data_IF_965528103438
#
_entry.id   IF_965528103438
#
_cell.length_a   1.000
_cell.length_b   1.000
_cell.length_c   1.000
_cell.angle_alpha   90.00
_cell.angle_beta   90.00
_cell.angle_gamma   90.00
#
_symmetry.space_group_name_H-M   'P 1'
#
loop_
_entity.id
_entity.type
_entity.pdbx_description
1 polymer ?
#
# COMPACT_ATOMS: atom_id res chain seq x y z
N UNK A 1 -4.73 0.00 -18.59
CA UNK A 1 -5.19 -1.09 -18.67
C UNK A 1 -6.16 -0.92 -17.47
N UNK A 2 -6.94 -2.57 -16.35
CA UNK A 2 -7.57 -2.36 -16.14
C UNK A 2 -7.34 -1.89 -14.61
N UNK A 3 -5.80 -2.03 -14.39
CA UNK A 3 -5.55 -1.74 -13.10
C UNK A 3 -5.83 0.02 -12.62
N UNK A 4 -5.44 0.54 -13.23
CA UNK A 4 -6.11 2.30 -13.90
C UNK A 4 -6.95 2.47 -14.65
N UNK A 5 -8.10 1.91 -15.45
CA UNK A 5 -9.11 2.61 -15.93
C UNK A 5 -9.46 3.90 -15.65
N UNK A 6 -10.25 4.55 -16.80
CA UNK A 6 -11.34 5.71 -16.37
C UNK A 6 -12.40 5.53 -16.25
N UNK A 7 -13.02 4.14 -16.44
CA UNK A 7 -14.29 3.15 -15.90
C UNK A 7 -13.79 2.01 -15.42
N UNK A 8 -14.34 1.69 -14.40
CA UNK A 8 -13.94 0.61 -13.73
C UNK A 8 -15.24 0.10 -12.49
N UNK A 9 -15.25 -1.12 -11.98
CA UNK A 9 -16.22 -1.31 -11.47
C UNK A 9 -15.75 -1.86 -9.86
N UNK A 10 -16.17 -1.35 -9.37
CA UNK A 10 -16.56 -1.31 -7.74
C UNK A 10 -17.50 -1.91 -6.97
N UNK A 11 -17.14 -2.83 -6.66
CA UNK A 11 -17.87 -3.57 -4.99
C UNK A 11 -18.14 -2.32 -3.41
N UNK A 12 -18.84 -1.70 -3.22
CA UNK A 12 -18.57 -0.86 -2.15
C UNK A 12 -19.72 -1.65 -1.28
N UNK A 13 -19.25 -1.29 0.09
CA UNK A 13 -20.29 -2.15 0.86
C UNK A 13 -20.27 -0.69 2.13
N UNK A 14 -21.19 -0.38 3.25
CA UNK A 14 -20.80 0.47 4.48
C UNK A 14 -21.34 -0.36 5.54
N UNK A 15 -21.26 0.37 6.91
CA UNK A 15 -22.13 -0.24 7.98
C UNK A 15 -21.99 0.71 8.73
N UNK A 16 -23.47 0.64 9.48
CA UNK A 16 -23.51 1.61 10.70
C UNK A 16 -24.03 0.55 11.64
N UNK A 17 -23.41 1.01 12.74
CA UNK A 17 -23.02 0.55 14.36
C UNK A 17 -23.60 1.31 15.16
N UNK A 18 -24.11 1.16 16.40
CA UNK A 18 -24.38 1.79 17.70
C UNK A 18 -23.49 2.48 18.33
N UNK A 19 -22.45 1.79 18.44
CA UNK A 19 -21.05 1.89 19.01
C UNK A 19 -19.67 1.56 18.44
N UNK A 20 -18.45 2.11 18.83
CA UNK A 20 -17.06 1.18 18.04
C UNK A 20 -17.33 -0.26 18.35
N UNK A 21 -17.67 -0.45 19.21
CA UNK A 21 -17.59 -2.30 19.61
C UNK A 21 -17.96 -2.99 18.03
N UNK A 22 -19.37 -2.34 17.77
CA UNK A 22 -20.52 -2.99 17.10
C UNK A 22 -19.62 -2.80 15.36
N UNK A 23 -18.91 -1.44 15.71
CA UNK A 23 -18.49 -1.58 13.68
C UNK A 23 -17.13 -2.21 14.45
N UNK A 24 -16.03 -2.64 15.26
CA UNK A 24 -15.02 -3.64 15.05
C UNK A 24 -15.43 -4.39 15.20
N UNK A 25 -16.44 -5.06 15.39
CA UNK A 25 -16.76 -6.48 15.44
C UNK A 25 -17.53 -6.80 14.11
N UNK A 26 -18.01 -5.86 12.85
CA UNK A 26 -18.51 -5.66 11.60
C UNK A 26 -17.25 -5.69 10.67
N UNK A 27 -16.18 -4.73 11.10
CA UNK A 27 -14.69 -4.43 10.58
C UNK A 27 -14.25 -5.72 10.14
N UNK A 28 -14.34 -6.77 11.16
CA UNK A 28 -14.06 -7.82 11.40
C UNK A 28 -13.98 -8.88 10.89
N UNK A 29 -15.72 -9.18 10.46
CA UNK A 29 -16.19 -9.66 9.52
C UNK A 29 -16.26 -9.55 8.06
N UNK A 30 -15.79 -8.53 7.37
CA UNK A 30 -15.76 -7.81 6.50
C UNK A 30 -14.32 -7.99 6.16
N UNK A 31 -13.26 -8.07 7.04
CA UNK A 31 -11.83 -8.14 6.80
C UNK A 31 -11.78 -10.06 6.68
N UNK A 32 -12.06 -11.03 6.93
CA UNK A 32 -12.14 -12.21 7.32
C UNK A 32 -13.24 -12.88 5.50
N UNK A 33 -13.89 -11.82 5.65
CA UNK A 33 -14.93 -11.44 4.03
C UNK A 33 -13.60 -11.83 2.58
N UNK A 34 -12.93 -10.72 2.69
CA UNK A 34 -12.16 -10.19 1.88
C UNK A 34 -11.21 -11.38 1.67
N UNK A 35 -10.71 -11.62 2.76
CA UNK A 35 -9.55 -12.86 3.03
C UNK A 35 -10.30 -13.86 1.99
N UNK A 36 -11.41 -14.33 2.76
CA UNK A 36 -11.99 -15.31 1.72
C UNK A 36 -12.38 -15.25 0.47
N UNK A 37 -12.66 -14.05 -0.37
CA UNK A 37 -13.06 -13.72 -1.72
C UNK A 37 -11.10 -13.50 -2.29
N UNK A 38 -10.30 -13.34 -1.91
CA UNK A 38 -9.12 -13.00 -2.60
C UNK A 38 -8.37 -14.82 -2.57
N UNK A 39 -8.66 -15.81 -1.49
CA UNK A 39 -8.28 -16.41 -1.59
C UNK A 39 -8.87 -17.88 -2.35
N UNK A 40 -10.55 -17.78 -2.88
CA UNK A 40 -11.14 -18.24 -3.66
C UNK A 40 -10.82 -17.84 -4.95
N UNK A 41 -10.02 -16.50 -5.20
CA UNK A 41 -9.89 -16.06 -6.75
C UNK A 41 -8.09 -16.44 -6.75
N UNK A 42 -8.32 -17.43 -5.94
CA UNK A 42 -6.38 -18.02 -5.91
C UNK A 42 -5.58 -16.97 -5.57
N UNK A 43 -5.28 -15.76 -5.08
CA UNK A 43 -4.32 -14.76 -5.26
C UNK A 43 -3.88 -14.92 -4.00
N UNK A 44 -2.41 -14.60 -4.09
CA UNK A 44 -1.54 -14.39 -3.18
C UNK A 44 -1.57 -12.56 -2.49
N UNK A 45 -2.04 -12.82 -1.62
CA UNK A 45 -1.95 -11.06 -1.24
C UNK A 45 -1.72 -11.06 0.10
N UNK A 46 -1.29 -9.92 0.60
CA UNK A 46 -1.02 -9.67 2.22
C UNK A 46 -2.34 -8.47 2.52
N UNK A 47 -3.01 -8.40 3.58
CA UNK A 47 -3.19 -7.90 4.24
C UNK A 47 -2.55 -6.50 4.92
N UNK A 48 -2.64 -4.99 4.68
CA UNK A 48 -1.27 -4.10 5.64
C UNK A 48 -2.33 -3.27 5.96
N UNK A 49 -1.58 -2.79 7.13
CA UNK A 49 -1.94 -1.64 7.69
C UNK A 49 -1.53 -0.57 7.20
N UNK A 50 -2.91 0.63 6.69
CA UNK A 50 -2.71 1.51 5.77
C UNK A 50 -2.65 2.85 6.46
N UNK A 51 -2.84 4.39 5.51
CA UNK A 51 -3.13 4.98 6.16
C UNK A 51 -4.38 5.53 5.35
N UNK A 52 -5.36 5.80 6.62
CA UNK A 52 -7.21 6.14 5.96
C UNK A 52 -6.70 7.58 5.07
N UNK A 53 -5.79 8.44 4.83
CA UNK A 53 -5.88 9.62 3.83
C UNK A 53 -6.95 10.81 4.04
N UNK A 54 -7.48 11.19 2.78
CA UNK A 54 -8.69 11.92 3.38
C UNK A 54 -9.82 11.26 3.46
N UNK A 55 -10.40 10.23 3.34
CA UNK A 55 -11.15 9.36 3.84
C UNK A 55 -11.26 9.36 5.20
N UNK A 56 -10.37 9.39 5.98
CA UNK A 56 -10.13 9.38 7.52
C UNK A 56 -10.66 8.39 8.33
N UNK A 57 -10.91 8.40 9.63
CA UNK A 57 -10.78 7.39 10.43
C UNK A 57 -10.17 6.93 11.40
N UNK A 58 -10.00 5.82 12.34
CA UNK A 58 -9.68 5.74 13.59
C UNK A 58 -8.36 4.81 12.56
N UNK A 59 -8.73 4.06 11.98
CA UNK A 59 -7.68 2.40 11.32
C UNK A 59 -8.36 1.74 9.48
N UNK A 60 -7.63 1.93 9.06
CA UNK A 60 -7.75 1.02 7.31
C UNK A 60 -7.00 0.50 7.70
N UNK A 61 -7.01 -1.07 6.36
CA UNK A 61 -6.54 -2.14 5.88
C UNK A 61 -6.51 -1.92 4.42
N UNK A 62 -5.10 -2.00 3.91
CA UNK A 62 -5.64 -2.65 2.24
C UNK A 62 -5.06 -4.22 2.54
N UNK A 63 -6.13 -4.68 1.20
CA UNK A 63 -5.61 -6.07 0.52
C UNK A 63 -4.80 -5.94 -0.80
N UNK A 64 -3.06 -6.02 -0.47
CA UNK A 64 -2.53 -5.75 -1.65
C UNK A 64 -2.15 -7.18 -2.19
N UNK A 65 -2.86 -7.85 -3.65
CA UNK A 65 -1.95 -8.90 -4.35
C UNK A 65 -0.45 -8.30 -5.09
N UNK A 66 0.47 -9.60 -4.18
CA UNK A 66 1.94 -9.46 -4.92
C UNK A 66 2.06 -9.42 -6.01
N UNK A 67 2.40 -8.60 -6.25
CA UNK A 67 2.81 -8.41 -7.85
C UNK A 67 4.16 -7.74 -8.36
N UNK A 68 5.08 -7.97 -9.45
CA UNK A 68 5.99 -7.20 -9.62
C UNK A 68 5.67 -6.02 -10.67
N UNK A 69 4.60 -5.64 -11.24
CA UNK A 69 3.86 -5.01 -11.84
C UNK A 69 3.12 -3.82 -10.61
N UNK A 70 3.08 -4.27 -9.29
CA UNK A 70 2.69 -3.54 -8.43
C UNK A 70 2.62 -1.87 -8.21
N UNK A 71 1.93 -1.35 -7.89
CA UNK A 71 2.56 -0.07 -7.75
C UNK A 71 2.75 0.57 -6.46
N UNK A 72 2.52 0.05 -5.35
CA UNK A 72 2.77 0.34 -4.31
C UNK A 72 3.89 -0.70 -3.43
N UNK A 73 4.42 0.08 -2.86
CA UNK A 73 5.86 -0.70 -1.78
C UNK A 73 4.90 -1.25 -0.61
N UNK A 74 4.95 -2.69 0.05
CA UNK A 74 4.75 -2.76 1.34
C UNK A 74 5.95 -3.51 1.91
N UNK A 75 5.60 -2.97 3.43
CA UNK A 75 6.76 -3.86 4.44
C UNK A 75 6.09 -4.62 5.20
N UNK A 76 6.93 -5.94 5.65
CA UNK A 76 6.57 -6.79 6.36
C UNK A 76 7.68 -7.97 6.90
N UNK A 77 7.14 -8.29 7.67
CA UNK A 77 8.31 -9.34 8.20
C UNK A 77 7.67 -11.50 8.04
N UNK A 78 8.85 -11.94 7.98
CA UNK A 78 8.45 -12.76 7.22
C UNK A 78 7.73 -14.19 8.13
N UNK A 79 7.56 -13.55 9.03
CA UNK A 79 6.68 -14.11 10.72
C UNK A 79 4.89 -14.06 10.25
N UNK A 80 5.00 -12.68 9.65
CA UNK A 80 3.56 -12.67 8.94
C UNK A 80 2.68 -11.91 10.44
N UNK A 81 3.38 -11.48 11.13
CA UNK A 81 2.93 -10.65 12.62
C UNK A 81 3.39 -9.11 11.74
N UNK A 82 3.84 -8.41 10.80
CA UNK A 82 3.60 -7.44 10.68
C UNK A 82 3.72 -7.07 9.26
N UNK A 83 2.53 -6.44 8.46
CA UNK A 83 2.66 -5.75 7.03
C UNK A 83 1.57 -4.51 7.32
N UNK A 84 2.60 -3.27 6.08
CA UNK A 84 2.50 -1.84 6.33
C UNK A 84 2.06 -1.04 5.02
N UNK A 85 1.47 -0.55 4.62
CA UNK A 85 1.95 0.18 3.28
C UNK A 85 3.32 1.46 3.50
N UNK A 86 3.91 2.03 3.12
CA UNK A 86 5.03 2.37 3.40
C UNK A 86 5.01 4.22 4.23
N UNK A 87 3.52 4.21 3.35
CA UNK A 87 3.22 5.57 4.33
C UNK A 87 2.81 5.06 5.74
N UNK A 88 2.45 4.08 6.11
CA UNK A 88 2.29 3.81 7.31
C UNK A 88 2.74 2.94 8.45
N UNK A 89 4.33 2.53 7.40
CA UNK A 89 5.19 1.86 8.20
C UNK A 89 5.71 2.41 9.34
N UNK A 90 5.73 1.55 9.97
CA UNK A 90 6.95 2.33 11.30
C UNK A 90 7.93 0.91 11.95
N UNK A 91 9.00 1.45 12.28
CA UNK A 91 10.29 0.23 11.79
C UNK A 91 10.93 1.12 13.54
N UNK A 92 12.02 0.45 14.15
CA UNK A 92 13.25 0.51 14.80
C UNK A 92 14.47 0.86 13.78
N UNK A 93 15.18 2.44 14.26
CA UNK A 93 16.20 2.93 13.00
C UNK A 93 17.47 1.69 13.86
N UNK A 94 18.35 1.72 13.58
CA UNK A 94 19.72 1.02 13.88
C UNK A 94 20.45 1.54 14.95
N UNK A 95 20.85 1.44 16.16
CA UNK A 95 21.29 1.90 17.17
C UNK A 95 22.52 2.95 17.08
N UNK A 96 23.03 4.04 17.70
CA UNK A 96 23.93 4.91 17.19
C UNK A 96 24.82 5.12 18.12
N UNK A 97 26.40 5.29 17.74
CA UNK A 97 26.96 5.62 18.64
C UNK A 97 27.93 6.76 18.11
N UNK A 98 28.35 7.99 18.98
CA UNK A 98 28.91 8.83 18.81
C UNK A 98 30.39 8.59 19.27
N UNK A 99 31.34 9.06 18.71
CA UNK A 99 32.74 9.15 19.05
C UNK A 99 32.73 10.71 19.33
N UNK A 100 32.24 11.66 19.06
CA UNK A 100 32.79 13.52 19.36
C UNK A 100 31.84 13.88 20.30
N UNK A 101 32.44 13.69 21.69
CA UNK A 101 32.39 13.58 23.05
C UNK A 101 32.08 14.99 23.52
N UNK A 102 33.21 16.10 22.63
CA UNK A 102 33.39 17.55 23.36
C UNK A 102 32.20 18.38 22.79
N UNK A 103 31.34 19.11 23.15
CA UNK A 103 30.77 20.11 22.98
C UNK A 103 32.07 21.32 22.02
N UNK A 104 31.76 21.65 20.59
CA UNK A 104 32.91 22.56 19.37
C UNK A 104 32.16 22.64 18.73
N UNK A 105 32.21 24.44 18.37
CA UNK A 105 31.94 24.90 16.85
C UNK A 105 33.01 24.52 16.14
N UNK A 106 32.81 24.04 15.06
CA UNK A 106 33.85 23.41 13.61
C UNK A 106 33.56 24.29 12.35
N UNK A 107 34.43 24.79 11.75
CA UNK A 107 34.58 25.01 10.41
C UNK A 107 34.52 24.11 9.52
N UNK A 108 32.82 23.82 8.84
CA UNK A 108 32.87 22.88 7.51
C UNK A 108 32.37 23.73 6.32
N UNK A 109 33.39 24.07 5.49
CA UNK A 109 33.47 24.62 4.54
C UNK A 109 32.43 23.83 3.33
N UNK A 110 31.32 24.55 3.24
CA UNK A 110 31.00 23.52 1.79
C UNK A 110 30.24 21.80 2.05
N UNK A 111 29.85 21.92 3.38
CA UNK A 111 29.32 21.07 3.76
C UNK A 111 27.89 21.20 3.84
N UNK A 112 26.98 20.93 3.25
CA UNK A 112 25.35 21.74 3.07
C UNK A 112 24.80 20.34 3.16
N UNK A 113 25.38 18.97 2.93
CA UNK A 113 24.46 17.83 2.57
C UNK A 113 25.41 17.02 4.12
N UNK A 114 23.91 15.96 4.59
CA UNK A 114 24.89 15.38 5.14
C UNK A 114 25.74 14.52 4.75
N UNK A 115 25.79 13.74 3.55
CA UNK A 115 27.38 12.95 3.07
C UNK A 115 28.53 13.52 3.20
N UNK A 116 28.31 15.20 2.74
CA UNK A 116 29.11 15.70 2.85
C UNK A 116 30.05 16.46 4.71
N UNK A 117 29.45 16.73 5.16
CA UNK A 117 29.41 16.37 7.14
C UNK A 117 29.89 15.45 7.25
N UNK A 118 29.60 14.42 6.68
CA UNK A 118 29.85 13.47 7.57
C UNK A 118 31.31 12.95 7.43
N UNK A 119 31.88 12.82 5.98
CA UNK A 119 32.87 12.79 4.84
C UNK A 119 33.77 13.45 5.44
N UNK A 120 33.39 14.81 5.81
CA UNK A 120 34.66 16.00 6.70
C UNK A 120 34.86 15.87 7.85
N UNK A 121 33.72 15.69 8.89
CA UNK A 121 34.02 15.50 9.80
C UNK A 121 34.56 13.84 10.43
N UNK A 122 34.36 12.90 9.33
CA UNK A 122 34.64 11.52 9.51
C UNK A 122 34.04 11.07 11.02
N UNK A 123 32.14 11.25 10.61
CA UNK A 123 31.52 10.74 11.99
C UNK A 123 30.10 9.83 11.00
N UNK A 124 29.39 9.00 11.42
CA UNK A 124 28.26 8.28 10.85
C UNK A 124 27.08 9.68 10.53
N UNK A 125 26.18 9.32 9.54
CA UNK A 125 24.93 9.62 9.67
C UNK A 125 23.77 9.60 10.70
N UNK A 126 24.40 8.55 11.67
CA UNK A 126 23.19 8.02 12.79
C UNK A 126 23.75 9.27 13.77
N UNK A 127 25.12 9.87 13.59
CA UNK A 127 25.35 10.14 14.54
C UNK A 127 24.62 12.03 14.49
N UNK A 128 23.92 12.17 13.33
CA UNK A 128 23.74 13.36 12.87
C UNK A 128 22.17 13.82 13.21
N UNK A 129 22.48 14.97 14.07
CA UNK A 129 20.12 16.10 14.15
C UNK A 129 20.39 16.80 12.70
N UNK A 130 19.72 16.13 11.73
CA UNK A 130 19.77 17.11 10.83
C UNK A 130 18.08 17.94 11.02
N UNK A 131 18.35 18.98 10.27
CA UNK A 131 17.02 19.89 10.72
C UNK A 131 16.37 20.13 8.87
N UNK A 132 15.42 19.62 9.13
CA UNK A 132 14.43 20.09 7.65
C UNK A 132 13.32 20.69 7.66
N UNK A 133 13.33 21.77 6.94
CA UNK A 133 12.65 22.91 6.55
C UNK A 133 11.24 22.45 5.70
N UNK A 134 10.13 22.61 6.04
CA UNK A 134 8.84 22.59 5.29
C UNK A 134 7.89 23.49 5.43
N UNK A 135 7.34 23.90 4.79
CA UNK A 135 6.25 24.98 4.46
C UNK A 135 4.48 24.24 4.11
N UNK A 136 3.71 24.33 5.03
CA UNK A 136 2.32 23.62 5.03
C UNK A 136 1.63 24.73 4.85
N UNK A 137 0.53 25.22 4.13
CA UNK A 137 -0.46 25.79 3.70
C UNK A 137 -1.97 25.22 4.28
N UNK A 138 -2.27 26.02 5.19
CA UNK A 138 -3.86 25.36 5.87
C UNK A 138 -5.08 25.81 5.03
N UNK A 139 -6.16 25.23 4.73
CA UNK A 139 -7.71 25.80 4.34
C UNK A 139 -7.70 26.95 4.54
N UNK A 140 -7.25 27.14 6.09
CA UNK A 140 -7.43 28.66 6.30
C UNK A 140 -6.75 29.85 5.42
N UNK A 141 -6.07 29.76 4.84
CA UNK A 141 -5.07 30.45 4.08
C UNK A 141 -3.74 30.38 5.13
N UNK A 142 -3.74 30.28 6.17
CA UNK A 142 -2.34 30.21 7.13
C UNK A 142 -1.07 29.93 6.49
N UNK A 143 -0.06 30.25 6.18
CA UNK A 143 1.27 29.34 5.84
C UNK A 143 1.78 28.91 7.61
N UNK A 144 2.14 27.61 8.01
CA UNK A 144 2.88 27.39 9.08
C UNK A 144 4.77 26.87 8.09
N UNK A 145 5.24 27.19 9.15
CA UNK A 145 6.87 26.77 8.67
C UNK A 145 7.00 25.65 9.85
N UNK A 146 7.55 24.62 9.28
CA UNK A 146 7.75 23.72 10.32
C UNK A 146 9.14 22.60 9.99
N UNK A 147 9.89 22.91 10.57
CA UNK A 147 10.95 22.56 11.27
C UNK A 147 11.09 21.29 11.66
N UNK A 148 11.87 20.06 10.62
CA UNK A 148 12.01 18.89 11.53
C UNK A 148 13.01 18.48 12.10
N UNK A 149 13.24 17.66 13.29
CA UNK A 149 14.48 17.12 13.72
C UNK A 149 14.73 15.63 13.42
N UNK A 150 15.48 15.19 12.90
CA UNK A 150 15.29 13.50 12.49
C UNK A 150 16.96 13.26 12.48
N UNK A 151 17.18 12.35 12.75
CA UNK A 151 18.27 11.57 12.06
C UNK A 151 18.99 11.66 11.11
N UNK A 152 20.41 12.24 10.75
CA UNK A 152 20.60 12.18 9.50
C UNK A 152 20.51 10.76 8.26
N UNK A 153 20.74 9.99 8.80
CA UNK A 153 20.16 8.92 7.73
C UNK A 153 18.91 8.15 7.82
N UNK A 154 17.85 9.04 8.22
CA UNK A 154 16.44 8.57 8.18
C UNK A 154 15.85 9.89 7.52
N UNK A 155 14.79 9.41 6.51
CA UNK A 155 14.19 10.34 5.58
C UNK A 155 12.80 10.55 6.31
N UNK A 156 11.93 11.74 6.11
CA UNK A 156 11.02 12.30 6.02
C UNK A 156 10.01 11.88 4.86
N UNK A 157 8.28 10.70 6.11
CA UNK A 157 7.99 10.70 5.46
C UNK A 157 6.20 12.00 5.38
N UNK A 158 6.32 12.36 3.99
CA UNK A 158 5.69 12.99 4.24
C UNK A 158 3.70 13.26 4.33
N UNK A 159 3.44 11.71 4.28
CA UNK A 159 1.92 11.06 4.79
C UNK A 159 2.13 11.43 6.34
N UNK A 160 2.67 10.89 6.99
CA UNK A 160 3.36 10.68 8.59
C UNK A 160 3.34 12.22 8.95
N UNK A 161 4.01 13.15 8.35
CA UNK A 161 4.40 14.70 8.54
C UNK A 161 2.82 15.57 8.32
N UNK A 162 2.32 14.87 6.86
CA UNK A 162 0.69 15.65 6.71
C UNK A 162 0.02 15.16 7.99
N UNK A 163 -0.02 14.21 8.28
CA UNK A 163 -1.02 13.89 9.31
C UNK A 163 -0.86 14.52 10.95
N UNK A 164 0.03 14.72 11.31
CA UNK A 164 0.76 15.73 12.25
C UNK A 164 0.29 16.79 12.02
N UNK A 165 0.24 17.50 11.24
CA UNK A 165 0.16 19.01 10.93
C UNK A 165 -1.46 18.82 11.18
N UNK A 166 -2.52 17.82 10.34
CA UNK A 166 -3.78 17.75 10.21
C UNK A 166 -4.62 18.32 11.92
N UNK A 167 -3.55 17.13 13.16
CA UNK A 167 -3.87 17.46 14.25
C UNK A 167 -3.50 18.88 14.83
N UNK A 168 -2.91 19.71 14.30
CA UNK A 168 -2.42 21.19 14.43
C UNK A 168 -3.42 22.32 13.64
N UNK A 169 -4.65 21.47 12.58
CA UNK A 169 -4.96 21.97 12.14
C UNK A 169 -6.26 23.46 12.93
N UNK A 170 -6.83 22.68 14.41
CA UNK A 170 -7.11 23.16 14.55
C UNK A 170 -6.75 25.09 15.73
N UNK A 171 -5.57 24.78 15.78
CA UNK A 171 -4.82 26.15 16.28
C UNK A 171 -4.59 27.48 15.57
N UNK A 172 -4.75 26.73 14.05
CA UNK A 172 -4.70 27.68 12.87
C UNK A 172 -5.96 28.29 12.27
N UNK A 173 -7.33 27.44 13.28
CA UNK A 173 -8.88 27.89 12.65
C UNK A 173 -8.97 27.12 11.03
N UNK A 174 -8.41 26.15 11.13
CA UNK A 174 -8.21 25.32 9.67
C UNK A 174 -9.15 23.77 10.23
N UNK A 175 -9.11 23.52 9.21
CA UNK A 175 -9.42 21.61 8.97
C UNK A 175 -8.40 20.71 8.60
N UNK A 176 -7.86 21.45 7.46
CA UNK A 176 -7.14 20.42 6.68
C UNK A 176 -5.66 21.00 6.16
N UNK A 177 -4.67 20.58 5.79
CA UNK A 177 -3.57 21.04 5.02
C UNK A 177 -3.57 20.47 3.38
N UNK A 178 -3.64 21.99 2.97
CA UNK A 178 -4.32 21.92 1.53
C UNK A 178 -2.77 21.66 0.60
N UNK A 179 -1.33 22.25 0.79
CA UNK A 179 -0.17 21.89 0.86
C UNK A 179 1.25 21.15 1.41
N UNK A 180 1.75 20.73 1.22
CA UNK A 180 3.15 20.18 2.12
C UNK A 180 4.04 19.99 1.26
N UNK A 181 5.09 21.28 0.98
CA UNK A 181 6.37 21.33 0.41
C UNK A 181 7.94 21.89 1.00
N UNK A 182 9.00 21.13 0.49
CA UNK A 182 9.97 22.28 0.78
C UNK A 182 10.06 23.35 0.38
N UNK A 183 10.47 24.31 1.14
CA UNK A 183 10.62 25.68 0.22
C UNK A 183 11.45 26.00 -0.10
N UNK A 184 11.22 26.53 -1.74
CA UNK A 184 11.93 27.15 -2.40
C UNK A 184 12.62 28.23 -2.58
N UNK A 185 13.71 29.11 -2.98
CA UNK A 185 14.32 30.49 -2.65
C UNK A 185 13.16 31.35 -3.20
N UNK A 186 12.39 31.36 -4.06
CA UNK A 186 11.26 31.89 -3.76
C UNK A 186 10.51 32.03 -3.12
N UNK A 187 9.56 31.07 -2.28
CA UNK A 187 9.16 30.68 -1.49
C UNK A 187 9.75 31.37 -0.03
N UNK A 188 10.93 30.81 0.29
CA UNK A 188 11.65 32.02 1.35
C UNK A 188 11.75 33.23 1.07
N UNK A 189 11.42 33.77 0.18
CA UNK A 189 12.11 35.57 0.28
C UNK A 189 10.52 36.21 0.33
N UNK A 190 9.29 34.98 0.21
CA UNK A 190 7.74 35.58 1.02
C UNK A 190 8.06 35.95 2.71
N UNK A 191 9.06 35.20 2.88
CA UNK A 191 8.78 35.18 4.51
C UNK A 191 9.94 34.84 5.24
N UNK A 192 11.34 34.76 4.85
CA UNK A 192 12.25 35.13 5.48
C UNK A 192 12.99 36.76 5.27
N UNK A 193 13.06 37.10 6.81
CA UNK A 193 13.78 38.05 7.30
C UNK A 193 15.10 38.50 6.51
N UNK A 194 15.62 37.30 6.79
CA UNK A 194 17.07 37.08 5.86
C UNK A 194 17.47 35.91 5.88
N UNK A 195 18.22 35.75 4.59
CA UNK A 195 18.46 34.29 4.17
C UNK A 195 19.33 33.15 5.38
N UNK A 196 18.54 32.04 5.42
CA UNK A 196 18.44 30.89 5.97
C UNK A 196 19.74 30.34 5.20
N UNK A 197 20.68 30.19 6.61
CA UNK A 197 21.81 28.83 6.40
C UNK A 197 21.49 27.10 6.19
N UNK A 198 20.70 27.17 4.92
CA UNK A 198 20.43 25.52 4.69
C UNK A 198 21.72 25.07 4.69
N UNK A 199 21.27 23.92 5.54
CA UNK A 199 22.51 22.88 5.66
C UNK A 199 23.18 23.18 6.28
N UNK A 200 22.94 23.97 7.09
CA UNK A 200 23.76 24.74 8.49
C UNK A 200 22.77 24.58 9.64
N UNK A 201 21.56 24.44 9.46
CA UNK A 201 20.63 24.94 10.48
C UNK A 201 20.72 23.78 11.82
N UNK A 202 20.75 24.54 12.86
CA UNK A 202 20.53 23.41 14.45
C UNK A 202 18.77 23.33 14.96
N UNK A 203 18.84 22.83 15.67
CA UNK A 203 17.57 22.68 16.43
C UNK A 203 16.94 23.89 17.04
N UNK A 204 18.35 24.86 17.52
CA UNK A 204 17.45 25.81 18.03
C UNK A 204 17.83 27.13 17.26
N UNK A 205 17.54 27.38 15.95
CA UNK A 205 17.39 28.38 14.98
C UNK A 205 16.25 29.50 15.52
N UNK A 206 16.63 30.68 15.30
CA UNK A 206 15.74 31.71 15.90
C UNK A 206 14.64 31.57 15.01
N UNK A 207 13.54 31.92 15.75
CA UNK A 207 12.44 32.86 14.88
C UNK A 207 12.13 33.92 14.22
N UNK A 208 13.55 34.81 14.46
CA UNK A 208 14.09 35.87 14.01
C UNK A 208 14.30 36.21 12.35
N UNK A 209 14.39 35.03 11.84
CA UNK A 209 14.38 34.43 10.39
C UNK A 209 12.96 34.54 9.79
N UNK A 210 11.52 34.38 10.38
CA UNK A 210 10.67 34.78 9.61
C UNK A 210 9.81 35.96 10.07
N UNK A 211 10.09 36.72 8.85
CA UNK A 211 8.80 37.88 8.95
C UNK A 211 7.08 37.57 9.43
N UNK A 212 6.89 38.62 10.39
CA UNK A 212 5.38 38.40 10.51
C UNK A 212 4.92 39.00 9.67
N UNK A 213 3.84 38.43 8.73
CA UNK A 213 2.80 38.33 8.19
C UNK A 213 1.62 38.26 8.63
N UNK A 214 0.45 38.47 7.55
CA UNK A 214 -1.22 38.41 8.27
C UNK A 214 -1.39 36.78 8.00
N UNK A 215 -0.59 36.26 6.76
CA UNK A 215 -0.97 34.68 6.45
C UNK A 215 0.27 33.82 7.08
N UNK A 216 1.14 34.26 7.81
CA UNK A 216 2.22 33.30 7.97
C UNK A 216 2.52 33.03 9.57
N UNK A 217 2.50 32.17 10.15
CA UNK A 217 3.05 32.16 11.65
C UNK A 217 4.24 32.36 11.78
N UNK A 218 4.44 33.54 12.98
CA UNK A 218 5.47 34.35 13.30
C UNK A 218 6.67 33.17 13.96
N UNK A 219 6.44 32.04 14.17
CA UNK A 219 7.32 30.92 14.91
C UNK A 219 7.53 29.90 13.81
N UNK A 220 8.46 28.82 14.23
CA UNK A 220 8.42 27.76 13.68
C UNK A 220 7.81 26.66 14.48
N UNK A 221 6.87 25.64 13.66
CA UNK A 221 6.58 24.48 14.35
C UNK A 221 7.68 23.35 14.09
N UNK A 222 8.04 22.95 15.53
CA UNK A 222 9.39 21.80 15.55
C UNK A 222 8.90 21.27 16.04
N UNK A 223 9.11 19.86 14.99
CA UNK A 223 8.76 18.60 15.56
C UNK A 223 10.22 17.72 15.40
N UNK A 224 10.12 16.71 16.62
CA UNK A 224 11.03 15.96 16.88
C UNK A 224 10.53 14.44 16.67
N UNK A 225 11.32 13.61 15.46
CA UNK A 225 11.21 12.24 15.37
C UNK A 225 11.96 11.55 16.57
N UNK A 226 11.50 10.42 16.70
CA UNK A 226 11.78 9.61 17.77
C UNK A 226 12.99 9.27 17.54
N UNK A 227 13.45 9.42 16.57
CA UNK A 227 14.87 8.56 16.34
C UNK A 227 16.44 9.31 17.04
N UNK A 228 16.01 11.05 17.18
CA UNK A 228 16.85 12.10 17.92
C UNK A 228 16.45 12.03 18.84
N UNK A 229 15.61 11.34 19.96
CA UNK A 229 15.53 11.61 21.01
C UNK A 229 16.29 11.78 21.97
N UNK A 230 16.79 10.39 22.12
CA UNK A 230 17.75 10.01 23.04
C UNK A 230 19.46 10.11 22.33
N UNK A 231 19.40 10.44 21.52
CA UNK A 231 20.89 10.79 20.83
C UNK A 231 21.67 11.54 21.53
N UNK A 232 22.80 11.26 21.91
CA UNK A 232 24.16 12.12 22.55
C UNK A 232 25.00 12.56 21.63
N UNK A 233 25.66 13.36 22.21
CA UNK A 233 26.86 13.94 21.93
C UNK A 233 26.60 14.17 20.38
N UNK A 234 25.64 14.70 19.57
CA UNK A 234 25.23 14.67 18.35
C UNK A 234 25.99 16.21 17.55
N UNK A 235 26.24 15.77 16.07
CA UNK A 235 26.25 16.89 15.17
C UNK A 235 25.27 17.23 14.64
N UNK A 236 25.25 18.50 14.72
CA UNK A 236 24.19 19.50 13.72
C UNK A 236 24.54 21.15 13.40
N UNK A 237 23.94 21.97 12.47
CA UNK A 237 24.37 22.83 11.88
C UNK A 237 24.41 23.73 13.01
N UNK A 238 25.09 25.27 12.64
CA UNK A 238 25.21 25.81 14.11
C UNK A 238 24.98 27.12 13.61
N UNK A 239 23.95 27.35 13.03
CA UNK A 239 22.80 28.36 12.33
C UNK A 239 23.84 29.60 11.86
N UNK A 240 24.90 29.05 11.53
CA UNK A 240 25.67 29.82 10.55
C UNK A 240 26.51 28.83 9.03
N UNK A 241 26.55 29.77 8.04
CA UNK A 241 27.11 28.66 6.79
C UNK A 241 28.58 28.75 6.83
N UNK A 242 29.01 27.07 6.43
CA UNK A 242 30.12 26.42 6.60
C UNK A 242 30.42 26.35 8.15
N UNK A 243 29.38 25.97 9.08
CA UNK A 243 29.88 25.70 10.20
C UNK A 243 28.40 25.21 11.07
N UNK A 244 29.20 23.73 11.91
CA UNK A 244 28.72 22.43 12.69
C UNK A 244 29.39 22.86 13.76
N UNK A 245 28.23 22.20 14.91
CA UNK A 245 28.97 22.11 15.99
C UNK A 245 28.22 20.57 16.24
N UNK A 246 29.87 20.12 17.03
CA UNK A 246 29.61 18.57 17.46
C UNK A 246 29.34 18.70 19.23
N UNK A 247 29.56 17.16 19.21
CA UNK A 247 29.08 16.87 20.62
C UNK A 247 28.12 17.34 21.44
N UNK A 248 27.02 17.89 20.59
CA UNK A 248 25.78 18.55 21.35
C UNK A 248 25.05 17.33 22.10
N UNK A 249 24.28 17.91 22.68
CA UNK A 249 23.58 17.23 23.85
C UNK A 249 22.06 18.10 23.74
N UNK A 250 20.80 17.02 23.97
CA UNK A 250 19.57 17.72 24.51
C UNK A 250 19.15 18.33 25.63
N UNK A 251 18.45 19.31 26.21
CA UNK A 251 18.57 19.54 27.47
C UNK A 251 19.70 20.68 28.04
N UNK A 252 20.96 20.45 27.14
CA UNK A 252 22.35 21.51 27.71
C UNK A 252 22.59 22.79 26.47
N UNK A 253 22.71 21.95 24.85
CA UNK A 253 23.14 23.15 24.51
C UNK A 253 21.54 23.31 23.57
N UNK A 254 20.79 22.75 23.30
CA UNK A 254 19.52 22.79 22.39
C UNK A 254 18.48 22.23 23.15
N UNK A 255 17.02 22.70 23.23
CA UNK A 255 15.99 22.79 24.19
C UNK A 255 15.34 21.51 22.65
N UNK A 256 14.79 20.00 23.45
CA UNK A 256 14.05 19.32 22.74
C UNK A 256 12.49 20.01 22.83
N UNK A 257 11.85 20.35 21.15
CA UNK A 257 10.31 20.12 21.24
C UNK A 257 9.62 19.10 22.44
N UNK A 258 8.73 19.12 22.99
CA UNK A 258 7.48 18.54 22.99
C UNK A 258 7.05 17.32 22.88
N UNK A 259 7.07 17.76 21.13
CA UNK A 259 5.83 17.56 19.88
C UNK A 259 7.08 16.62 19.20
N UNK A 260 7.41 15.40 20.04
CA UNK A 260 7.70 14.09 19.42
C UNK A 260 6.93 13.12 19.03
N UNK A 261 7.10 13.18 17.75
CA UNK A 261 6.41 12.17 16.67
C UNK A 261 7.52 11.17 16.02
N UNK A 262 6.66 10.38 15.21
CA UNK A 262 7.12 8.87 14.32
C UNK A 262 7.07 9.49 12.86
N UNK A 263 8.26 10.08 12.25
CA UNK A 263 8.26 11.26 11.27
C UNK A 263 8.61 10.32 10.01
N UNK A 264 9.89 9.10 9.84
CA UNK A 264 10.31 8.66 9.44
C UNK A 264 9.66 7.53 8.80
N UNK A 265 10.43 7.36 7.35
CA UNK A 265 10.37 6.43 6.27
C UNK A 265 10.67 4.68 6.77
N UNK A 266 10.21 3.98 6.94
CA UNK A 266 10.40 2.95 7.10
C UNK A 266 10.99 2.39 5.91
N UNK A 267 12.24 1.65 6.13
CA UNK A 267 12.49 1.02 4.99
C UNK A 267 13.21 -0.93 5.28
N UNK A 268 13.26 -1.34 3.84
CA UNK A 268 13.67 -3.04 4.23
C UNK A 268 15.18 -2.77 4.91
N UNK A 269 15.29 -3.48 5.67
CA UNK A 269 16.49 -3.96 6.66
C UNK A 269 16.39 -2.81 7.95
N UNK A 270 15.25 -2.44 8.28
CA UNK A 270 14.80 -2.09 9.76
C UNK A 270 14.35 -3.08 10.17
N UNK A 271 14.84 -3.14 11.68
CA UNK A 271 13.95 -3.95 12.64
C UNK A 271 12.61 -3.71 12.87
N UNK A 272 12.34 -5.06 12.61
CA UNK A 272 10.46 -4.53 13.33
C UNK A 272 9.81 -3.73 14.80
N UNK A 273 9.25 -3.28 14.88
CA UNK A 273 8.39 -3.00 15.89
C UNK A 273 8.50 -3.75 17.26
N UNK A 274 7.86 -5.07 16.61
CA UNK A 274 7.02 -5.90 17.55
C UNK A 274 8.44 -7.01 17.84
N UNK A 275 9.11 -7.69 16.79
CA UNK A 275 10.49 -8.18 17.37
C UNK A 275 11.59 -7.49 16.85
N UNK A 276 12.53 -6.77 17.43
CA UNK A 276 13.59 -6.39 16.93
C UNK A 276 14.41 -7.45 16.58
N UNK A 277 14.28 -8.83 16.52
CA UNK A 277 15.03 -10.39 15.88
C UNK A 277 14.24 -10.11 14.33
N UNK A 278 13.65 -9.93 14.26
CA UNK A 278 12.85 -9.61 12.97
C UNK A 278 13.28 -8.03 11.81
N UNK A 279 13.37 -8.51 10.96
CA UNK A 279 13.95 -7.23 9.59
C UNK A 279 12.72 -7.28 8.91
N UNK A 280 12.48 -6.17 8.40
CA UNK A 280 11.59 -5.77 7.58
C UNK A 280 12.17 -5.76 6.13
N UNK A 281 11.59 -6.76 5.23
CA UNK A 281 11.15 -6.84 3.82
C UNK A 281 10.24 -5.74 2.78
N UNK A 282 10.63 -5.26 1.35
CA UNK A 282 9.64 -5.34 0.50
C UNK A 282 9.30 -6.01 -0.30
N UNK A 283 7.93 -5.73 -0.70
CA UNK A 283 7.43 -6.60 -2.06
C UNK A 283 6.44 -4.95 -2.20
N UNK A 284 6.45 -5.55 -3.81
CA UNK A 284 5.07 -4.53 -4.58
C UNK A 284 3.88 -4.90 -4.48
N UNK A 285 2.69 -4.42 -4.20
CA UNK A 285 1.58 -4.94 -4.32
C UNK A 285 0.53 -3.99 -5.49
N UNK A 286 -0.67 -4.42 -6.15
CA UNK A 286 -1.42 -4.12 -6.43
C UNK A 286 -2.49 -4.14 -5.09
N UNK A 287 -3.13 -3.03 -4.96
CA UNK A 287 -4.38 -2.51 -4.04
C UNK A 287 -5.55 -3.28 -4.68
N UNK A 288 -6.22 -4.41 -4.52
CA UNK A 288 -7.50 -4.35 -4.64
C UNK A 288 -8.89 -4.43 -3.56
N UNK A 289 -8.74 -4.03 -2.82
CA UNK A 289 -9.81 -3.58 -1.31
C UNK A 289 -9.17 -2.59 -0.53
N UNK A 290 -9.78 -1.99 0.19
CA UNK A 290 -9.53 -1.10 0.83
C UNK A 290 -10.74 -1.13 2.22
N UNK A 291 -10.59 -1.38 3.43
CA UNK A 291 -11.48 -1.26 4.28
C UNK A 291 -11.25 -0.31 5.48
N UNK A 292 -12.09 0.23 6.13
CA UNK A 292 -12.13 1.66 7.01
C UNK A 292 -12.76 1.59 7.63
N UNK A 293 -12.42 1.93 9.31
CA UNK A 293 -12.70 2.59 10.49
C UNK A 293 -13.26 3.89 10.70
N UNK A 294 -14.34 4.12 9.61
CA UNK A 294 -14.67 5.87 9.60
C UNK A 294 -15.16 6.64 10.78
N UNK A 295 -15.56 6.03 11.86
CA UNK A 295 -16.34 6.20 13.31
C UNK A 295 -17.23 7.12 12.93
N UNK A 296 -17.58 8.20 13.49
CA UNK A 296 -18.87 9.10 13.22
C UNK A 296 -18.36 10.19 12.22
N UNK A 297 -17.31 10.70 11.35
CA UNK A 297 -17.23 11.79 10.52
C UNK A 297 -18.13 11.80 9.75
N UNK A 298 -18.55 10.61 9.14
CA UNK A 298 -19.62 11.24 7.84
C UNK A 298 -20.98 11.08 8.45
N UNK A 299 -21.18 10.18 9.43
CA UNK A 299 -22.50 10.02 9.97
C UNK A 299 -23.65 11.31 10.66
N UNK A 300 -22.19 11.95 11.34
CA UNK A 300 -22.47 13.54 12.22
C UNK A 300 -22.35 14.50 10.53
N UNK A 301 -21.76 14.43 9.75
CA UNK A 301 -22.27 15.34 8.36
C UNK A 301 -23.64 15.42 7.76
N UNK A 302 -24.03 13.84 7.87
CA UNK A 302 -25.09 13.63 7.04
C UNK A 302 -26.37 13.61 8.22
N UNK A 303 -26.41 13.82 9.17
CA UNK A 303 -27.09 13.39 10.54
C UNK A 303 -27.92 12.39 10.46
N UNK A 304 -27.15 11.31 9.98
CA UNK A 304 -27.42 9.97 9.92
C UNK A 304 -26.95 9.16 11.51
N UNK A 305 -28.38 9.03 12.53
CA UNK A 305 -28.33 8.90 14.00
C UNK A 305 -29.89 8.03 14.29
N UNK A 306 -29.39 7.32 15.36
CA UNK A 306 -30.51 6.99 15.95
C UNK A 306 -30.81 7.26 17.19
N UNK A 307 -31.83 6.58 18.03
CA UNK A 307 -31.90 7.05 19.35
C UNK A 307 -31.45 5.94 20.42
N UNK A 308 -30.80 6.24 21.06
CA UNK A 308 -30.22 5.50 22.17
C UNK A 308 -31.80 4.71 23.27
N UNK A 309 -31.03 4.05 23.92
CA UNK A 309 -32.05 3.57 25.56
C UNK A 309 -32.12 4.60 26.35
N UNK A 310 -31.63 5.93 26.41
CA UNK A 310 -32.43 7.18 27.25
C UNK A 310 -32.71 7.81 26.50
N UNK A 311 -33.19 7.71 25.45
CA UNK A 311 -33.92 8.64 24.43
C UNK A 311 -33.35 9.72 23.73
N UNK A 312 -31.86 9.54 23.43
CA UNK A 312 -30.74 10.44 23.24
C UNK A 312 -30.34 10.35 21.49
N UNK A 313 -30.42 11.25 20.69
CA UNK A 313 -29.72 11.20 19.43
C UNK A 313 -28.36 11.01 19.64
N UNK A 314 -27.81 9.63 18.92
CA UNK A 314 -26.27 9.52 18.41
C UNK A 314 -26.13 8.98 17.54
N UNK A 315 -25.12 9.44 16.69
CA UNK A 315 -24.57 9.40 15.53
C UNK A 315 -23.77 8.17 15.41
N UNK A 316 -24.43 7.55 14.37
CA UNK A 316 -23.99 6.35 13.81
C UNK A 316 -22.47 6.19 13.80
N UNK A 317 -21.85 5.01 13.84
CA UNK A 317 -20.19 4.55 13.88
C UNK A 317 -19.95 3.96 12.75
N UNK A 318 -19.65 4.32 11.85
CA UNK A 318 -19.54 3.70 10.16
C UNK A 318 -18.31 3.11 10.02
N UNK A 319 -18.01 2.26 9.01
CA UNK A 319 -17.11 0.98 8.73
C UNK A 319 -17.55 1.47 6.77
N UNK A 320 -16.68 1.23 6.12
CA UNK A 320 -16.21 1.42 4.44
C UNK A 320 -15.25 0.69 4.01
N UNK A 321 -16.09 -0.37 3.16
CA UNK A 321 -15.61 -1.38 2.38
C UNK A 321 -15.12 -1.52 0.77
N UNK A 322 -14.45 -1.09 0.27
CA UNK A 322 -14.73 -0.97 -1.04
C UNK A 322 -13.46 -2.07 -1.49
N UNK A 323 -14.07 -2.76 -3.01
CA UNK A 323 -12.96 -3.56 -3.70
C UNK A 323 -13.49 -3.33 -5.23
N UNK A 324 -11.69 -2.95 -5.50
CA UNK A 324 -11.87 -2.63 -7.51
C UNK A 324 -12.14 -3.97 -7.93
N UNK A 325 -13.10 -4.60 -7.96
CA UNK A 325 -13.86 -5.58 -8.96
C UNK A 325 -12.69 -5.81 -10.44
N UNK A 326 -12.72 -4.37 -10.77
CA UNK A 326 -11.99 -5.05 -12.37
C UNK A 326 -10.80 -4.99 -12.39
N UNK A 327 -10.01 -4.22 -11.31
CA UNK A 327 -8.71 -4.19 -10.63
C UNK A 327 -8.18 -5.81 -10.29
N UNK A 328 -9.10 -6.17 -9.78
CA UNK A 328 -9.17 -8.11 -9.03
C UNK A 328 -8.84 -8.77 -10.51
N UNK A 329 -9.20 -8.85 -11.41
CA UNK A 329 -9.04 -9.49 -12.21
C UNK A 329 -7.94 -9.05 -12.98
N UNK A 330 -7.18 -7.85 -13.26
CA UNK A 330 -5.88 -7.69 -13.97
C UNK A 330 -4.85 -8.15 -12.78
N UNK A 331 -4.95 -8.28 -11.77
CA UNK A 331 -3.96 -8.67 -10.78
C UNK A 331 -4.32 -10.29 -10.58
N UNK A 332 -5.23 -10.78 -10.80
CA UNK A 332 -5.01 -12.36 -11.21
C UNK A 332 -4.30 -12.96 -12.18
N UNK A 333 -4.27 -11.89 -13.58
CA UNK A 333 -3.73 -11.75 -14.36
C UNK A 333 -1.99 -11.55 -14.45
N UNK A 334 -1.55 -10.35 -13.65
CA UNK A 334 -0.40 -10.31 -13.32
C UNK A 334 0.50 -11.23 -12.14
N UNK A 335 -0.57 -12.01 -11.80
CA UNK A 335 -0.07 -13.20 -10.84
C UNK A 335 0.05 -14.66 -11.61
N UNK A 336 -0.88 -14.83 -12.70
CA UNK A 336 -0.78 -16.32 -12.71
C UNK A 336 -0.85 -16.23 -14.66
N UNK A 337 0.18 -16.25 -15.59
CA UNK A 337 0.85 -16.23 -16.66
C UNK A 337 1.98 -16.98 -16.79
N UNK A 338 1.96 -17.70 -18.12
CA UNK A 338 3.42 -18.27 -18.66
C UNK A 338 3.72 -17.69 -20.11
N UNK A 339 4.67 -18.04 -20.26
CA UNK A 339 5.35 -17.84 -22.10
C UNK A 339 4.06 -18.00 -23.00
N UNK A 340 2.71 -19.14 -22.76
CA UNK A 340 1.96 -19.24 -23.70
C UNK A 340 0.97 -18.78 -23.28
N UNK A 341 0.65 -17.58 -22.09
CA UNK A 341 -0.66 -16.95 -22.33
C UNK A 341 -0.99 -16.93 -20.70
N UNK A 342 -2.42 -16.60 -20.18
CA UNK A 342 -2.74 -16.71 -19.30
C UNK A 342 -2.94 -17.75 -18.52
N UNK A 343 -3.25 -17.92 -17.06
CA UNK A 343 -3.43 -19.18 -16.18
C UNK A 343 -4.77 -18.58 -15.33
N UNK A 344 -5.51 -18.89 -16.08
CA UNK A 344 -6.92 -18.68 -14.97
C UNK A 344 -7.02 -19.02 -14.19
N UNK A 345 -7.22 -18.87 -12.78
CA UNK A 345 -7.87 -19.43 -11.49
C UNK A 345 -9.46 -19.17 -12.08
N UNK A 346 -9.68 -21.03 -11.83
CA UNK A 346 -10.95 -21.40 -11.96
C UNK A 346 -12.27 -20.46 -11.53
N UNK A 347 -12.20 -20.07 -10.49
CA UNK A 347 -13.33 -19.09 -9.74
C UNK A 347 -13.54 -18.02 -10.46
N UNK A 348 -12.21 -17.45 -11.45
CA UNK A 348 -12.73 -15.83 -12.42
C UNK A 348 -12.50 -16.26 -13.18
N UNK A 349 -12.19 -17.51 -14.08
CA UNK A 349 -12.60 -17.91 -15.51
C UNK A 349 -13.19 -17.13 -16.22
N UNK A 350 -13.34 -16.64 -17.73
CA UNK A 350 -14.32 -16.51 -18.52
C UNK A 350 -15.33 -17.82 -18.67
N UNK A 351 -14.89 -18.62 -19.23
CA UNK A 351 -15.37 -19.81 -19.05
C UNK A 351 -14.21 -20.93 -18.41
N UNK A 352 -14.65 -22.41 -17.41
CA UNK A 352 -14.09 -23.07 -16.98
C UNK A 352 -13.48 -24.28 -17.69
N UNK A 353 -14.24 -24.31 -18.91
CA UNK A 353 -13.56 -25.80 -20.12
C UNK A 353 -13.58 -24.82 -21.26
N UNK A 354 -13.13 -25.21 -22.04
CA UNK A 354 -13.40 -24.99 -23.71
C UNK A 354 -12.85 -26.45 -24.31
N UNK A 355 -14.02 -26.57 -25.20
CA UNK A 355 -14.34 -27.74 -26.35
C UNK A 355 -13.22 -27.53 -27.39
N UNK A 356 -12.39 -27.88 -27.75
CA UNK A 356 -11.76 -27.86 -29.38
C UNK A 356 -12.45 -29.61 -30.21
N UNK A 357 -12.60 -28.50 -31.28
CA UNK A 357 -12.78 -29.83 -32.44
C UNK A 357 -11.39 -29.90 -33.40
N UNK A 358 -10.53 -30.61 -33.38
CA UNK A 358 -9.06 -30.50 -34.16
C UNK A 358 -9.69 -30.54 -35.61
N UNK A 359 -10.31 -31.22 -36.26
CA UNK A 359 -10.85 -31.34 -37.51
C UNK A 359 -12.58 -31.30 -37.90
N UNK A 360 -12.80 -30.30 -38.21
CA UNK A 360 -14.18 -29.61 -38.21
C UNK A 360 -14.80 -30.81 -39.48
N UNK A 361 -14.12 -31.03 -40.10
CA UNK A 361 -14.67 -32.21 -41.08
C UNK A 361 -14.70 -33.71 -41.06
N UNK A 362 -14.32 -34.29 -39.69
CA UNK A 362 -14.89 -35.35 -39.52
C UNK A 362 -16.10 -34.97 -37.86
N UNK A 363 -16.98 -35.76 -38.49
CA UNK A 363 -18.31 -35.97 -38.47
C UNK A 363 -18.27 -36.12 -37.14
N UNK A 364 -17.69 -37.56 -36.60
CA UNK A 364 -17.43 -38.46 -35.15
C UNK A 364 -16.72 -36.94 -34.27
N UNK A 365 -16.06 -36.70 -34.73
CA UNK A 365 -15.19 -35.60 -33.81
C UNK A 365 -16.21 -34.49 -33.45
N UNK A 366 -16.86 -33.87 -34.69
CA UNK A 366 -18.16 -32.62 -34.36
C UNK A 366 -18.72 -33.23 -33.38
N UNK A 367 -19.72 -34.85 -33.90
CA UNK A 367 -20.94 -34.96 -32.88
C UNK A 367 -20.15 -34.75 -31.54
N UNK A 368 -18.87 -35.51 -30.80
CA UNK A 368 -18.46 -35.53 -29.80
C UNK A 368 -18.65 -34.25 -28.84
N UNK A 369 -18.00 -33.64 -29.61
CA UNK A 369 -17.42 -32.48 -29.58
C UNK A 369 -19.26 -31.39 -28.82
N UNK A 370 -20.11 -30.91 -29.98
CA UNK A 370 -21.04 -30.30 -29.31
C UNK A 370 -22.02 -31.70 -28.65
N UNK A 371 -22.19 -32.42 -28.35
CA UNK A 371 -22.18 -33.56 -27.33
C UNK A 371 -22.14 -33.11 -25.87
N UNK A 372 -20.58 -33.19 -25.80
CA UNK A 372 -19.73 -32.77 -24.11
C UNK A 372 -19.65 -31.42 -24.16
N UNK A 373 -20.15 -30.69 -25.10
CA UNK A 373 -20.25 -28.84 -25.04
C UNK A 373 -21.86 -28.83 -24.37
N UNK A 374 -22.90 -29.46 -24.78
CA UNK A 374 -23.96 -29.36 -24.46
C UNK A 374 -24.60 -29.93 -23.25
N UNK A 375 -23.67 -30.55 -22.82
CA UNK A 375 -23.81 -31.73 -21.38
C UNK A 375 -23.13 -30.81 -19.95
N UNK A 376 -21.83 -30.19 -20.58
CA UNK A 376 -21.11 -29.50 -19.62
C UNK A 376 -21.88 -28.32 -19.39
N UNK A 377 -22.55 -27.51 -19.72
CA UNK A 377 -23.18 -26.62 -19.95
C UNK A 377 -24.21 -26.69 -19.02
N UNK A 378 -24.96 -28.23 -19.36
CA UNK A 378 -26.38 -28.38 -18.48
C UNK A 378 -26.22 -28.90 -17.20
N UNK A 379 -24.71 -29.55 -17.18
CA UNK A 379 -24.04 -29.50 -16.04
C UNK A 379 -23.41 -28.35 -15.12
N UNK A 380 -23.86 -27.28 -15.39
CA UNK A 380 -23.59 -25.96 -14.93
C UNK A 380 -21.86 -25.86 -14.84
N UNK A 381 -20.75 -26.27 -16.17
CA UNK A 381 -19.71 -26.12 -16.20
C UNK A 381 -19.65 -24.95 -17.62
N UNK A 382 -19.39 -23.83 -16.80
CA UNK A 382 -19.19 -23.03 -18.30
C UNK A 382 -18.34 -23.12 -18.99
N UNK A 383 -18.55 -23.39 -20.28
CA UNK A 383 -18.06 -24.14 -21.31
C UNK A 383 -17.93 -23.18 -22.75
N UNK A 384 -16.92 -22.98 -23.64
CA UNK A 384 -16.44 -22.22 -25.03
C UNK A 384 -16.59 -23.55 -25.40
N UNK A 385 -16.89 -23.98 -26.67
CA UNK A 385 -17.02 -24.54 -28.22
C UNK A 385 -16.37 -23.99 -29.31
N UNK A 386 -15.21 -24.24 -29.70
CA UNK A 386 -13.75 -23.83 -30.62
C UNK A 386 -14.17 -25.14 -31.66
N UNK A 387 -15.00 -24.29 -32.42
CA UNK A 387 -15.39 -25.18 -34.11
C UNK A 387 -15.42 -24.41 -35.35
N UNK A 388 -14.20 -23.41 -35.29
CA UNK A 388 -13.19 -23.06 -36.13
C UNK A 388 -13.02 -24.15 -36.75
N UNK A 389 -13.16 -23.32 -38.71
CA UNK A 389 -12.48 -24.25 -39.39
C UNK A 389 -11.28 -23.99 -39.63
N UNK A 390 -10.28 -24.50 -38.76
CA UNK A 390 -8.52 -23.36 -38.32
C UNK A 390 -7.60 -24.79 -37.95
N UNK A 391 -6.44 -24.73 -37.75
CA UNK A 391 -5.45 -25.80 -37.35
C UNK A 391 -5.41 -25.78 -35.90
N UNK A 392 -5.70 -27.22 -35.60
CA UNK A 392 -5.67 -28.01 -34.08
C UNK A 392 -4.69 -27.08 -33.53
N UNK A 393 -3.27 -27.04 -33.68
CA UNK A 393 -1.99 -25.78 -33.20
C UNK A 393 -2.64 -24.34 -32.73
N UNK A 394 -3.13 -23.87 -33.64
CA UNK A 394 -4.15 -22.55 -33.30
C UNK A 394 -4.79 -22.46 -32.33
N UNK A 395 -5.71 -23.27 -32.50
CA UNK A 395 -7.06 -23.08 -31.77
C UNK A 395 -6.05 -23.47 -29.84
N UNK A 396 -5.32 -24.56 -30.00
CA UNK A 396 -4.84 -24.55 -28.78
C UNK A 396 -3.82 -23.93 -28.19
N UNK A 397 -3.48 -22.96 -29.05
CA UNK A 397 -2.64 -21.98 -28.71
C UNK A 397 -3.53 -20.42 -28.33
N UNK A 398 -4.75 -20.63 -29.10
CA UNK A 398 -5.67 -18.87 -28.61
C UNK A 398 -6.21 -19.79 -26.94
N UNK A 399 -6.51 -21.47 -26.66
CA UNK A 399 -6.94 -21.13 -25.68
C UNK A 399 -5.55 -21.38 -24.62
N UNK A 400 -4.64 -21.51 -24.43
CA UNK A 400 -3.22 -21.28 -23.50
C UNK A 400 -3.46 -19.98 -23.20
N UNK A 401 -3.40 -19.04 -24.71
CA UNK A 401 -3.26 -17.37 -24.71
C UNK A 401 -5.07 -16.83 -23.57
N UNK A 402 -6.15 -17.30 -23.74
CA UNK A 402 -7.14 -16.72 -23.05
C UNK A 402 -6.90 -17.48 -21.68
N UNK A 403 -6.19 -18.26 -21.40
CA UNK A 403 -6.05 -19.10 -20.25
C UNK A 403 -7.25 -19.70 -19.48
N UNK A 404 -7.87 -20.34 -20.36
CA UNK A 404 -9.38 -21.31 -19.65
C UNK A 404 -8.59 -22.36 -19.31
N UNK A 405 -9.06 -22.69 -17.72
CA UNK A 405 -8.58 -23.93 -16.94
C UNK A 405 -8.29 -24.86 -17.59
N UNK A 406 -9.52 -25.63 -18.53
CA UNK A 406 -9.92 -27.26 -18.75
C UNK A 406 -9.53 -27.03 -20.41
N UNK A 407 -8.89 -27.69 -21.02
CA UNK A 407 -8.82 -27.68 -22.74
C UNK A 407 -9.42 -29.20 -22.80
N UNK A 408 -10.52 -29.69 -23.52
CA UNK A 408 -10.99 -30.82 -24.25
C UNK A 408 -10.68 -31.03 -25.35
N UNK A 409 -10.14 -32.03 -26.07
CA UNK A 409 -9.86 -32.41 -27.10
C UNK A 409 -10.50 -33.39 -27.56
N UNK A 410 -11.57 -33.62 -28.76
CA UNK A 410 -12.09 -34.45 -29.28
C UNK A 410 -11.29 -34.83 -30.47
N UNK A 411 -10.11 -35.39 -30.31
CA UNK A 411 -9.34 -35.92 -31.38
C UNK A 411 -8.84 -37.23 -31.91
N UNK A 412 -8.04 -37.94 -31.49
CA UNK A 412 -7.15 -39.11 -31.83
C UNK A 412 -7.90 -39.95 -31.23
N UNK A 413 -7.79 -40.43 -29.49
CA UNK A 413 -8.65 -41.24 -28.88
C UNK A 413 -10.37 -41.52 -28.44
N UNK A 414 -10.76 -40.80 -29.92
CA UNK A 414 -12.62 -40.83 -29.89
C UNK A 414 -12.18 -42.44 -30.18
N UNK A 415 -11.75 -42.95 -31.30
CA UNK A 415 -12.21 -44.04 -31.56
C UNK A 415 -11.71 -45.32 -30.42
N UNK A 416 -11.33 -44.93 -29.08
CA UNK A 416 -10.92 -45.87 -28.09
C UNK A 416 -11.86 -44.94 -27.27
N UNK A 417 -13.15 -44.46 -27.47
CA UNK A 417 -14.39 -44.00 -26.59
C UNK A 417 -13.61 -42.98 -25.39
N UNK A 418 -12.78 -41.84 -25.77
CA UNK A 418 -12.31 -41.58 -25.09
C UNK A 418 -11.91 -39.82 -25.59
N UNK A 419 -11.53 -39.28 -24.33
CA UNK A 419 -11.04 -37.87 -24.90
C UNK A 419 -9.95 -37.32 -24.23
N UNK A 420 -9.12 -36.55 -24.76
CA UNK A 420 -7.72 -35.60 -24.10
C UNK A 420 -8.23 -34.37 -23.29
N UNK A 421 -8.01 -34.27 -22.12
CA UNK A 421 -8.23 -33.60 -21.29
C UNK A 421 -7.17 -32.62 -20.56
N UNK A 422 -6.76 -31.38 -20.71
CA UNK A 422 -5.64 -30.72 -20.42
C UNK A 422 -5.87 -29.57 -19.10
N UNK A 423 -4.92 -29.98 -18.16
CA UNK A 423 -5.24 -28.64 -17.55
C UNK A 423 -4.35 -27.82 -17.93
N UNK A 424 -4.50 -26.14 -17.89
CA UNK A 424 -4.13 -25.33 -18.19
C UNK A 424 -2.53 -24.36 -17.51
N UNK A 425 -2.73 -24.95 -15.46
CA UNK A 425 -1.93 -24.37 -14.94
C UNK A 425 -0.83 -25.87 -14.57
N UNK A 426 -1.09 -26.92 -14.71
CA UNK A 426 0.35 -28.11 -14.87
C UNK A 426 0.14 -28.71 -15.80
N UNK A 427 -0.07 -28.53 -16.93
CA UNK A 427 0.13 -28.66 -18.61
C UNK A 427 -0.21 -29.93 -18.21
N UNK A 428 -0.54 -30.70 -17.48
CA UNK A 428 -1.02 -32.25 -17.42
C UNK A 428 -2.13 -32.77 -18.44
N UNK A 429 -1.73 -33.80 -18.90
CA UNK A 429 -2.71 -34.50 -20.17
C UNK A 429 -3.20 -35.26 -19.89
N UNK A 430 -4.55 -35.85 -19.72
CA UNK A 430 -5.28 -36.79 -19.53
C UNK A 430 -6.28 -37.29 -20.19
N UNK A 431 -6.35 -38.55 -20.54
CA UNK A 431 -7.04 -39.31 -21.50
C UNK A 431 -8.32 -39.67 -20.78
N UNK A 432 -9.41 -39.25 -21.09
CA UNK A 432 -10.31 -39.79 -20.03
C UNK A 432 -11.72 -39.79 -20.84
N UNK A 433 -12.39 -41.36 -20.41
CA UNK A 433 -13.22 -41.92 -21.06
C UNK A 433 -14.55 -40.45 -21.41
N UNK A 434 -15.15 -40.60 -22.48
CA UNK A 434 -15.85 -39.92 -22.55
C UNK A 434 -17.39 -39.57 -21.53
N UNK A 435 -17.89 -40.32 -20.89
CA UNK A 435 -18.86 -40.62 -20.02
C UNK A 435 -18.15 -40.17 -18.43
N UNK A 436 -17.19 -40.00 -18.26
CA UNK A 436 -16.32 -39.77 -17.08
C UNK A 436 -15.78 -38.24 -16.65
N UNK A 437 -15.88 -37.75 -18.51
CA UNK A 437 -15.68 -36.65 -18.20
C UNK A 437 -16.08 -34.97 -17.57
N UNK A 438 -17.15 -35.36 -17.56
CA UNK A 438 -18.50 -34.47 -16.77
C UNK A 438 -18.74 -34.54 -15.12
N UNK A 439 -18.40 -35.41 -14.71
CA UNK A 439 -18.00 -35.99 -13.39
C UNK A 439 -16.61 -35.10 -12.52
N UNK A 440 -15.64 -35.43 -13.28
CA UNK A 440 -13.82 -35.28 -13.22
C UNK A 440 -13.75 -34.01 -13.38
N UNK A 441 -14.35 -33.33 -14.23
CA UNK A 441 -14.32 -31.92 -14.19
C UNK A 441 -15.12 -30.96 -12.98
N UNK A 442 -16.28 -31.59 -12.89
CA UNK A 442 -16.92 -31.11 -11.19
C UNK A 442 -16.06 -31.51 -10.32
N UNK A 443 -15.64 -32.42 -10.42
CA UNK A 443 -14.89 -32.58 -9.09
C UNK A 443 -13.20 -32.16 -8.84
N UNK A 444 -12.60 -31.59 -10.49
CA UNK A 444 -11.55 -30.13 -10.03
C UNK A 444 -12.02 -29.83 -10.30
N UNK A 445 -13.10 -28.75 -10.68
CA UNK A 445 -13.70 -27.22 -10.49
C UNK A 445 -13.73 -27.18 -8.64
N UNK A 446 -14.95 -28.02 -8.25
CA UNK A 446 -14.81 -28.37 -6.93
C UNK A 446 -13.77 -28.34 -5.85
N UNK A 447 -12.75 -28.30 -5.92
CA UNK A 447 -11.34 -28.98 -5.32
C UNK A 447 -10.83 -27.58 -5.51
N UNK A 448 -10.80 -26.93 -6.80
CA UNK A 448 -10.21 -25.51 -6.99
C UNK A 448 -11.13 -24.49 -6.41
N UNK A 449 -12.61 -24.50 -6.27
CA UNK A 449 -12.96 -23.72 -5.62
C UNK A 449 -13.32 -23.44 -3.90
N UNK A 450 -12.14 -24.34 -3.50
CA UNK A 450 -12.27 -24.54 -1.79
C UNK A 450 -11.24 -23.84 -1.19
#
# INVERSE_FOLDING_TARGET
GLMRGREFIMKDAYSFDADEAGMKLTYEKMNQAYHNILRRCGLKFRAVDADSGAIGGSGSQEFMVLAEAGEDEILYTDDGNYAANVEKAVSLAPDAESSLTTYEKRETPGTETIEKVCKFLKCSPTQLVKNVLYQAVYDSGITVLVLIHIRGDQEVNDVKLQNELVKLAGDYGAQTVLSLTVPDAEAQQKWASKPLPLGYMSPGISDDYIQSAKEIAPKFVRLVDRTVTDLQNFVTGADESGYHVVGANWGTQFQKSDRVVDLRKAKAGDRAIHDPGQTLRTARGIEIGHIFQLGTKYSTALGATYTNEQGEEMPLVMGCYGVGVSRLAQAAVEQSYDKDGIIFPVAIAPYQAIVIIPNVGDADQVAAAETLYGELNQAGVETLLDDRNERAGVKFKDADLIGIPYRIVTGKSLKDGKVEVVQRATKAVQEIAIADVIPTLKQWIAKALE
#
